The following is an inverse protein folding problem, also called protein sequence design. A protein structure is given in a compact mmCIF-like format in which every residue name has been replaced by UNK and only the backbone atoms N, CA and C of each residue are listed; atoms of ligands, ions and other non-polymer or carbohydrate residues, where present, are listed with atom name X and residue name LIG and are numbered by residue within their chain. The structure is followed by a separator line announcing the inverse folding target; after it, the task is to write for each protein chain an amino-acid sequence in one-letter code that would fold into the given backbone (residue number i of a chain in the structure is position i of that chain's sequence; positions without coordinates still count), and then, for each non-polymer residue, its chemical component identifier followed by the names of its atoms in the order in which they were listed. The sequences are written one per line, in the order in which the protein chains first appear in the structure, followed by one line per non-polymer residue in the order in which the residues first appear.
data_IF_766125503735
#
_entry.id   IF_766125503735
#
_cell.length_a   1.000
_cell.length_b   1.000
_cell.length_c   1.000
_cell.angle_alpha   90.00
_cell.angle_beta   90.00
_cell.angle_gamma   90.00
#
_symmetry.space_group_name_H-M   'P 1'
#
loop_
_entity.id
_entity.type
_entity.pdbx_description
1 polymer ?
#
# COMPACT_ATOMS: atom_id res chain seq x y z
N UNK A 1 -15.89 22.63 1.20
CA UNK A 1 -15.20 21.54 1.09
C UNK A 1 -15.61 20.19 0.79
N UNK A 2 -15.11 19.98 -0.77
CA UNK A 2 -16.08 18.57 -1.13
C UNK A 2 -15.68 17.28 -0.70
N UNK A 3 -16.32 16.84 0.19
CA UNK A 3 -15.84 15.35 0.73
C UNK A 3 -15.41 14.68 -0.40
N UNK A 4 -13.49 14.31 -1.00
CA UNK A 4 -13.80 13.12 -1.67
C UNK A 4 -14.09 11.96 -1.64
N UNK A 5 -15.29 11.34 -2.63
CA UNK A 5 -15.20 9.64 -1.51
C UNK A 5 -13.65 8.60 -1.43
N UNK A 6 -13.80 8.76 -0.49
CA UNK A 6 -12.43 7.96 0.65
C UNK A 6 -11.77 6.98 -0.37
N UNK A 7 -12.31 6.17 -1.05
CA UNK A 7 -11.94 5.31 -1.55
C UNK A 7 -11.94 4.73 -3.01
N UNK A 8 -11.90 6.07 -4.01
CA UNK A 8 -11.37 5.57 -5.63
C UNK A 8 -10.61 6.25 -6.21
N UNK A 9 -9.17 6.56 -5.36
CA UNK A 9 -8.05 7.04 -6.40
C UNK A 9 -7.63 6.34 -7.23
N UNK A 10 -7.71 6.53 -8.60
CA UNK A 10 -7.22 6.01 -9.76
C UNK A 10 -6.54 7.39 -10.02
N UNK A 11 -5.36 6.36 -10.49
CA UNK A 11 -3.75 7.72 -11.01
C UNK A 11 -3.64 7.07 -12.32
N UNK A 12 -3.59 7.83 -13.52
CA UNK A 12 -3.05 7.32 -14.53
C UNK A 12 -1.35 7.40 -14.54
N UNK A 13 -0.40 7.67 -13.62
CA UNK A 13 0.72 7.72 -13.61
C UNK A 13 0.98 7.06 -12.31
N UNK A 14 2.50 6.63 -12.29
CA UNK A 14 3.37 6.11 -10.78
C UNK A 14 3.67 7.52 -10.24
N UNK A 15 4.25 8.73 -11.00
CA UNK A 15 4.64 9.82 -10.33
C UNK A 15 2.71 10.55 -9.48
N UNK A 16 1.81 10.21 -9.97
CA UNK A 16 0.45 10.48 -9.37
C UNK A 16 0.93 10.10 -8.30
N UNK A 17 0.80 8.54 -8.34
CA UNK A 17 0.59 7.82 -7.17
C UNK A 17 1.17 7.59 -5.53
N UNK A 18 3.08 8.01 -6.52
CA UNK A 18 3.54 8.37 -5.52
C UNK A 18 3.68 9.13 -4.66
N UNK A 19 2.96 10.93 -5.54
CA UNK A 19 2.63 11.85 -4.54
C UNK A 19 2.08 11.50 -3.34
N UNK A 20 0.79 11.14 -3.62
CA UNK A 20 -0.23 10.92 -2.59
C UNK A 20 0.00 10.08 -2.01
N UNK A 21 0.84 8.71 -2.16
CA UNK A 21 1.49 7.37 -1.11
C UNK A 21 2.57 8.45 0.02
N UNK A 22 3.00 9.27 -0.48
CA UNK A 22 3.82 10.23 0.31
C UNK A 22 3.43 11.17 1.28
N UNK A 23 2.08 11.42 0.91
CA UNK A 23 1.38 12.47 1.75
C UNK A 23 0.14 11.74 2.58
N UNK A 24 -0.01 10.65 2.43
CA UNK A 24 -1.30 10.30 2.78
C UNK A 24 -1.90 8.68 3.41
N UNK A 25 -0.50 8.09 3.76
CA UNK A 25 -0.13 6.93 4.47
C UNK A 25 -1.09 6.01 3.52
N UNK A 26 -0.77 6.06 2.51
CA UNK A 26 -2.07 5.03 1.24
C UNK A 26 -0.55 4.96 0.42
N UNK A 27 -1.15 3.17 0.15
CA UNK A 27 0.07 2.60 -0.69
C UNK A 27 -0.82 2.09 -2.17
N UNK A 28 -0.59 2.25 -3.28
CA UNK A 28 -1.12 2.07 -4.50
C UNK A 28 -0.58 1.08 -4.94
N UNK A 29 -1.82 -0.07 -5.71
CA UNK A 29 -1.22 -1.21 -6.98
C UNK A 29 -1.37 -1.15 -8.42
N UNK A 30 -0.40 -0.89 -8.89
CA UNK A 30 -0.61 -1.03 -10.19
C UNK A 30 -1.23 -1.94 -10.62
N UNK A 31 -2.40 -1.94 -11.90
CA UNK A 31 -3.08 -3.07 -12.51
C UNK A 31 -2.46 -3.28 -14.10
N UNK A 32 -3.16 -4.25 -14.25
CA UNK A 32 -2.75 -4.89 -15.67
C UNK A 32 -3.03 -3.79 -17.08
N UNK A 33 -3.61 -2.56 -16.69
CA UNK A 33 -4.00 -1.93 -17.48
C UNK A 33 -2.60 -0.66 -17.52
N UNK A 34 -1.96 -0.82 -16.54
CA UNK A 34 -1.08 0.10 -16.28
C UNK A 34 -1.05 1.49 -15.59
N UNK A 35 -2.99 1.53 -15.11
CA UNK A 35 -3.50 2.21 -14.13
C UNK A 35 -3.02 1.87 -12.68
N UNK A 36 -2.93 2.87 -11.57
CA UNK A 36 -2.72 2.57 -9.94
C UNK A 36 -4.24 2.96 -9.53
N UNK A 37 -4.25 2.30 -8.71
CA UNK A 37 -5.03 1.88 -7.71
C UNK A 37 -4.96 2.32 -6.23
N UNK A 38 -5.28 3.03 -5.15
CA UNK A 38 -5.12 2.83 -3.86
C UNK A 38 -6.01 1.64 -3.58
N UNK A 39 -4.91 1.04 -2.71
CA UNK A 39 -5.14 -0.33 -1.53
C UNK A 39 -6.52 -0.40 -1.03
N UNK A 40 -7.27 0.74 -0.73
CA UNK A 40 -8.19 0.63 0.35
C UNK A 40 -9.50 0.67 -0.96
N UNK A 41 -9.29 1.21 -1.70
CA UNK A 41 -9.97 0.78 -3.18
C UNK A 41 -10.12 -0.73 -3.95
N UNK A 42 -9.25 -1.36 -3.80
CA UNK A 42 -8.90 -2.63 -4.30
C UNK A 42 -9.77 -3.70 -3.94
N UNK A 43 -10.90 -4.11 -4.68
CA UNK A 43 -11.71 -5.14 -4.16
C UNK A 43 -10.73 -6.32 -4.01
N UNK A 44 -11.60 -6.58 -2.38
CA UNK A 44 -10.78 -7.87 -1.47
C UNK A 44 -10.67 -9.02 -2.13
N UNK A 45 -11.17 -9.40 -3.48
CA UNK A 45 -10.92 -11.05 -4.30
C UNK A 45 -9.73 -10.32 -5.28
N UNK A 46 -8.95 -9.50 -5.57
CA UNK A 46 -8.11 -9.41 -6.33
C UNK A 46 -6.83 -9.80 -5.35
N UNK A 47 -6.28 -10.73 -5.66
CA UNK A 47 -4.84 -11.10 -4.83
C UNK A 47 -3.94 -10.21 -5.57
N UNK A 48 -3.28 -9.41 -4.31
CA UNK A 48 -1.98 -8.24 -4.60
C UNK A 48 -1.05 -9.25 -4.14
N UNK A 49 0.10 -9.26 -5.50
CA UNK A 49 1.26 -9.77 -4.82
C UNK A 49 2.51 -8.60 -4.80
N UNK A 50 2.85 -8.36 -3.52
CA UNK A 50 3.91 -7.93 -3.47
C UNK A 50 4.82 -8.49 -4.15
N UNK A 51 5.83 -7.83 -4.68
CA UNK A 51 6.92 -8.40 -5.04
C UNK A 51 7.89 -8.81 -4.09
N UNK A 52 8.12 -8.17 -2.92
CA UNK A 52 8.41 -8.44 -1.36
C UNK A 52 7.70 -9.71 -1.22
N UNK A 53 8.24 -10.98 -1.41
CA UNK A 53 7.93 -11.75 -0.13
C UNK A 53 8.59 -11.70 0.97
N UNK A 54 8.48 -11.65 2.06
CA UNK A 54 8.59 -11.25 3.37
C UNK A 54 9.28 -12.94 4.17
N UNK A 55 10.21 -12.81 4.32
CA UNK A 55 10.85 -13.92 4.78
C UNK A 55 10.28 -14.57 6.21
N UNK A 56 9.96 -15.85 5.79
CA UNK A 56 8.69 -16.78 6.96
C UNK A 56 9.23 -16.01 8.24
N UNK A 57 10.48 -15.95 8.66
CA UNK A 57 10.82 -15.46 9.65
C UNK A 57 10.70 -13.67 9.92
N UNK A 58 10.17 -12.83 9.50
CA UNK A 58 10.09 -11.85 9.54
C UNK A 58 9.12 -11.57 10.41
N UNK A 59 8.39 -11.81 10.61
CA UNK A 59 7.43 -11.41 11.85
C UNK A 59 8.02 -11.80 13.22
N UNK A 60 8.42 -12.99 13.48
CA UNK A 60 9.26 -13.22 14.38
C UNK A 60 10.38 -12.20 14.55
N UNK A 61 10.76 -11.80 13.45
CA UNK A 61 12.48 -10.85 13.37
C UNK A 61 11.40 -9.77 14.24
N UNK A 62 10.39 -9.07 13.29
CA UNK A 62 9.97 -7.95 13.86
C UNK A 62 9.42 -7.96 15.23
N UNK A 63 8.80 -8.74 15.67
CA UNK A 63 8.37 -9.06 17.07
C UNK A 63 9.76 -8.79 17.96
N UNK A 64 10.33 -9.72 18.04
CA UNK A 64 11.78 -9.99 18.80
C UNK A 64 12.32 -7.99 18.81
N UNK A 65 12.69 -7.42 18.06
CA UNK A 65 12.86 -6.00 17.43
C UNK A 65 12.04 -5.19 18.38
N UNK A 66 11.06 -5.60 18.22
CA UNK A 66 9.98 -4.50 18.74
C UNK A 66 9.72 -4.69 20.41
N UNK A 67 10.12 -6.00 21.21
CA UNK A 67 9.98 -6.23 22.17
C UNK A 67 11.59 -5.99 22.73
N UNK A 68 12.53 -5.79 22.27
CA UNK A 68 13.57 -5.21 22.81
C UNK A 68 13.95 -3.69 22.17
N UNK A 69 12.89 -3.05 21.58
CA UNK A 69 13.03 -1.62 21.29
C UNK A 69 12.52 -0.58 22.89
N UNK A 70 12.40 -1.33 23.59
CA UNK A 70 12.80 -0.43 24.59
C UNK A 70 13.87 -0.63 25.83
N UNK A 71 15.25 -0.10 25.43
CA UNK A 71 16.07 0.31 25.99
C UNK A 71 16.47 1.88 25.65
#
# INVERSE_FOLDING_TARGET
MTTKPDTDYRCETWEAAAQEAAFADVCFCMLADGRFINRHAMPYKIAHRSPFVLPETFLADLLEKALHLEE
#
